data_IF_434936263602
#
_entry.id   IF_434936263602
#
_cell.length_a   1.000
_cell.length_b   1.000
_cell.length_c   1.000
_cell.angle_alpha   90.00
_cell.angle_beta   90.00
_cell.angle_gamma   90.00
#
_symmetry.space_group_name_H-M   'P 1'
#
loop_
_entity.id
_entity.type
_entity.pdbx_description
1 polymer ?
#
# COMPACT_ATOMS: atom_id res chain seq x y z
N UNK A 1 -18.39 -18.03 24.05
CA UNK A 1 -17.37 -17.32 23.19
C UNK A 1 -17.06 -16.27 23.04
N UNK A 2 -16.28 -15.80 22.39
CA UNK A 2 -15.29 -13.97 22.22
C UNK A 2 -16.21 -13.58 21.39
N UNK A 3 -17.11 -12.35 22.15
CA UNK A 3 -18.53 -11.21 21.76
C UNK A 3 -17.33 -10.94 20.05
N UNK A 4 -18.20 -10.41 19.18
CA UNK A 4 -18.19 -9.73 17.91
C UNK A 4 -17.96 -8.40 18.25
N UNK A 5 -17.59 -7.41 17.69
CA UNK A 5 -17.41 -6.52 17.53
C UNK A 5 -17.77 -5.19 15.83
N UNK A 6 -18.83 -4.50 16.33
CA UNK A 6 -19.09 -3.89 14.90
C UNK A 6 -17.82 -3.08 14.37
N UNK A 7 -17.98 -3.27 13.39
CA UNK A 7 -16.88 -2.31 12.47
C UNK A 7 -17.20 -1.51 11.37
N UNK A 8 -17.36 -0.57 11.16
CA UNK A 8 -17.29 0.07 9.90
C UNK A 8 -16.65 1.45 9.81
N UNK A 9 -16.19 0.80 8.66
CA UNK A 9 -15.15 1.98 7.56
C UNK A 9 -15.28 1.98 5.96
N UNK A 10 -14.63 2.72 5.34
CA UNK A 10 -14.72 2.72 3.69
C UNK A 10 -13.16 2.23 3.45
N UNK A 11 -13.60 1.12 2.33
CA UNK A 11 -12.83 0.16 2.12
C UNK A 11 -12.60 0.70 0.44
N UNK A 12 -11.28 1.47 -0.43
CA UNK A 12 -11.27 2.00 -1.66
C UNK A 12 -12.53 2.72 -1.96
N UNK A 13 -12.66 3.64 -1.19
CA UNK A 13 -14.36 4.64 -1.56
C UNK A 13 -15.99 3.67 -1.77
N UNK A 14 -15.81 2.55 -0.95
CA UNK A 14 -17.19 1.39 -0.89
C UNK A 14 -17.18 1.65 0.81
N UNK A 15 -18.05 2.03 1.52
CA UNK A 15 -18.80 1.48 2.80
C UNK A 15 -18.69 0.19 3.56
N UNK A 16 -18.07 0.00 4.34
CA UNK A 16 -18.44 -1.67 4.65
C UNK A 16 -18.79 -1.53 6.37
N UNK A 17 -19.61 -1.83 6.76
CA UNK A 17 -20.14 -2.64 8.24
C UNK A 17 -19.85 -3.98 8.13
N UNK A 18 -19.45 -4.65 9.30
CA UNK A 18 -19.18 -5.87 9.52
C UNK A 18 -19.05 -6.22 11.00
N UNK A 19 -19.59 -7.52 11.73
CA UNK A 19 -19.20 -8.14 12.50
C UNK A 19 -17.76 -8.80 12.54
N UNK A 20 -16.77 -8.34 13.05
CA UNK A 20 -15.64 -8.95 13.44
C UNK A 20 -15.21 -9.56 14.86
N UNK A 21 -14.36 -10.95 15.04
CA UNK A 21 -13.62 -10.66 16.27
C UNK A 21 -12.97 -9.67 17.01
N UNK A 22 -12.88 -8.97 17.98
CA UNK A 22 -11.84 -7.97 18.57
C UNK A 22 -10.63 -7.81 17.78
N UNK A 23 -9.94 -8.88 17.98
CA UNK A 23 -8.63 -9.50 17.92
C UNK A 23 -8.17 -9.15 16.03
N UNK A 24 -9.20 -9.70 15.07
CA UNK A 24 -9.44 -9.09 14.03
C UNK A 24 -8.04 -8.19 13.21
N UNK A 25 -7.09 -8.79 13.16
CA UNK A 25 -5.91 -7.92 12.06
C UNK A 25 -6.58 -6.95 10.95
N UNK A 26 -6.39 -5.94 10.76
CA UNK A 26 -6.87 -4.97 9.27
C UNK A 26 -6.56 -6.13 8.28
N UNK A 27 -5.08 -6.81 7.77
CA UNK A 27 -5.07 -7.62 6.87
C UNK A 27 -5.69 -8.56 6.36
N UNK A 28 -6.18 -9.34 7.79
CA UNK A 28 -6.75 -10.74 7.33
C UNK A 28 -8.14 -9.90 7.32
N UNK A 29 -8.66 -8.73 8.02
CA UNK A 29 -10.42 -8.28 7.84
C UNK A 29 -10.10 -8.24 5.67
N UNK A 30 -9.47 -7.46 5.41
CA UNK A 30 -9.25 -7.16 3.95
C UNK A 30 -9.33 -8.26 3.23
N UNK A 31 -8.61 -9.28 3.35
CA UNK A 31 -8.63 -10.63 2.68
C UNK A 31 -9.14 -11.72 2.78
N UNK A 32 -9.45 -11.76 3.91
CA UNK A 32 -10.43 -12.83 4.11
C UNK A 32 -11.91 -12.46 4.51
N UNK A 33 -12.16 -11.36 4.94
CA UNK A 33 -13.75 -10.74 4.66
C UNK A 33 -14.07 -10.01 3.77
N UNK A 34 -13.48 -9.17 3.02
CA UNK A 34 -13.15 -8.56 1.59
C UNK A 34 -12.72 -8.90 0.67
N UNK A 35 -11.99 -10.28 0.89
CA UNK A 35 -11.78 -10.65 -0.38
C UNK A 35 -10.53 -10.05 -1.10
N UNK A 36 -9.52 -9.25 -0.49
CA UNK A 36 -8.71 -7.93 -0.94
C UNK A 36 -7.44 -8.31 -0.87
N UNK A 37 -6.57 -9.47 -1.63
CA UNK A 37 -6.26 -10.36 -1.74
C UNK A 37 -4.57 -9.42 -1.98
N UNK A 38 -4.54 -8.56 -2.59
CA UNK A 38 -3.80 -7.82 -3.24
C UNK A 38 -2.57 -7.25 -2.18
N UNK A 39 -3.51 -6.97 -0.79
CA UNK A 39 -2.39 -6.43 0.47
C UNK A 39 -1.76 -8.37 0.83
N UNK A 40 -0.69 -8.17 0.76
CA UNK A 40 0.08 -9.58 1.00
C UNK A 40 0.66 -9.53 2.50
N UNK A 41 1.18 -10.80 3.04
CA UNK A 41 1.78 -11.12 4.33
C UNK A 41 3.02 -11.72 4.08
N UNK A 42 4.15 -11.02 4.53
CA UNK A 42 5.14 -11.64 4.44
C UNK A 42 5.91 -11.84 5.84
N UNK A 43 5.44 -11.75 6.73
CA UNK A 43 6.25 -12.03 7.75
C UNK A 43 5.36 -11.73 9.24
N UNK A 44 5.97 -12.36 10.00
CA UNK A 44 4.50 -12.00 11.32
C UNK A 44 5.32 -10.72 12.32
N UNK A 45 6.32 -10.52 12.43
CA UNK A 45 7.06 -8.91 12.62
C UNK A 45 7.23 -7.70 12.44
N UNK A 46 6.19 -7.58 11.71
CA UNK A 46 6.06 -6.29 11.24
C UNK A 46 7.38 -5.51 10.46
N UNK A 47 8.08 -6.52 9.77
CA UNK A 47 9.31 -6.13 9.29
C UNK A 47 9.29 -5.77 7.70
N UNK A 48 8.24 -6.68 7.16
CA UNK A 48 8.98 -6.55 5.73
C UNK A 48 7.79 -5.71 4.87
N UNK A 49 7.06 -5.06 5.32
CA UNK A 49 6.58 -4.24 4.60
C UNK A 49 5.00 -4.51 3.65
N UNK A 50 4.93 -6.01 2.93
CA UNK A 50 4.17 -6.43 2.06
C UNK A 50 2.87 -6.23 2.58
N UNK A 51 2.30 -6.07 3.79
CA UNK A 51 0.92 -5.35 4.40
C UNK A 51 0.92 -4.09 4.37
N UNK A 52 1.53 -2.96 3.69
CA UNK A 52 1.58 -1.89 3.24
C UNK A 52 -0.16 -1.15 3.04
N UNK A 53 -0.90 -0.43 3.73
CA UNK A 53 -2.14 -0.21 2.86
C UNK A 53 -2.34 1.66 3.59
N UNK A 54 -2.71 2.43 3.27
CA UNK A 54 -3.17 3.53 3.45
C UNK A 54 -4.23 3.51 4.17
N UNK A 55 -4.46 4.25 5.81
CA UNK A 55 -5.09 4.59 6.06
C UNK A 55 -5.39 6.04 6.45
N UNK A 56 -6.54 7.04 6.39
CA UNK A 56 -6.91 8.32 6.05
C UNK A 56 -5.42 8.96 5.38
N UNK A 57 -4.78 8.11 3.83
CA UNK A 57 -4.18 8.89 3.63
C UNK A 57 -2.37 8.63 3.76
N UNK A 58 -2.15 7.71 5.13
CA UNK A 58 -1.07 7.48 5.85
C UNK A 58 -0.19 6.35 5.66
N UNK A 59 0.77 5.85 4.91
CA UNK A 59 0.87 4.37 4.78
C UNK A 59 1.22 3.63 6.71
N UNK A 60 0.57 2.74 5.99
CA UNK A 60 0.20 1.82 7.91
C UNK A 60 0.68 0.21 7.59
N UNK A 61 1.12 -0.39 8.19
CA UNK A 61 1.54 -1.75 8.20
C UNK A 61 0.08 -2.61 8.66
N UNK A 62 -0.53 -3.20 8.04
CA UNK A 62 -1.93 -3.92 8.01
C UNK A 62 -1.99 -4.41 9.53
N UNK A 63 -1.02 -5.38 9.06
CA UNK A 63 -0.76 -6.33 9.74
C UNK A 63 -0.11 -6.40 11.23
N UNK A 64 -0.19 -4.68 12.03
CA UNK A 64 0.18 -4.42 13.29
C UNK A 64 -1.26 -3.43 13.41
N UNK A 65 -2.40 -3.04 13.00
CA UNK A 65 -3.63 -2.26 13.70
C UNK A 65 -4.60 -3.83 13.25
N UNK A 66 -5.86 -3.20 14.45
CA UNK A 66 -6.87 -4.11 14.50
C UNK A 66 -7.75 -3.74 13.36
N UNK A 67 -9.01 -4.10 12.33
CA UNK A 67 -9.89 -3.79 12.39
C UNK A 67 -10.85 -2.83 12.77
N UNK A 68 -10.63 -3.18 13.96
CA UNK A 68 -11.55 -2.38 15.39
C UNK A 68 -11.13 -0.89 15.51
N UNK A 69 -9.80 -0.88 15.20
CA UNK A 69 -8.90 0.16 15.49
C UNK A 69 -8.83 1.43 14.43
N UNK A 70 -9.43 0.56 13.19
CA UNK A 70 -9.84 1.04 11.70
C UNK A 70 -10.79 1.80 11.67
N UNK A 71 -12.17 1.18 12.57
CA UNK A 71 -13.24 1.93 12.19
C UNK A 71 -13.44 3.42 12.43
N UNK A 72 -14.30 4.17 11.28
CA UNK A 72 -14.20 5.47 10.85
C UNK A 72 -13.52 6.13 9.95
N UNK A 73 -12.28 5.22 9.53
CA UNK A 73 -11.24 5.76 8.31
C UNK A 73 -11.55 4.99 7.28
N UNK A 74 -10.91 5.90 6.05
CA UNK A 74 -10.75 5.54 4.74
C UNK A 74 -9.60 4.58 4.40
N UNK A 75 -9.93 3.48 4.32
CA UNK A 75 -8.56 2.64 3.63
C UNK A 75 -8.53 2.63 2.50
N UNK A 76 -7.54 2.83 1.52
CA UNK A 76 -6.85 2.64 0.48
C UNK A 76 -6.03 1.10 0.42
N UNK A 77 -6.13 0.31 -0.18
CA UNK A 77 -5.48 -0.63 -0.69
C UNK A 77 -4.73 -0.73 -1.68
N UNK A 78 -3.93 -1.79 -2.76
CA UNK A 78 -3.44 -1.47 -4.01
C UNK A 78 -4.61 -1.89 -4.92
N UNK A 79 -5.56 -2.26 -4.94
CA UNK A 79 -6.64 -2.58 -5.47
C UNK A 79 -7.82 -1.29 -6.08
N UNK A 80 -7.40 -0.32 -4.59
CA UNK A 80 -8.16 0.94 -5.01
C UNK A 80 -7.60 2.26 -5.41
N UNK A 81 -6.08 1.92 -6.19
CA UNK A 81 -5.41 3.25 -5.83
C UNK A 81 -5.23 3.44 -8.05
N UNK A 82 -5.59 1.92 -8.71
CA UNK A 82 -6.22 2.49 -10.00
C UNK A 82 -7.45 2.80 -10.15
N UNK A 83 -7.76 3.85 -11.64
CA UNK A 83 -9.00 4.17 -12.09
C UNK A 83 -9.79 3.07 -12.84
N UNK A 84 -10.08 2.29 -13.15
CA UNK A 84 -10.43 0.92 -13.67
C UNK A 84 -9.69 0.26 -14.44
N UNK A 85 -9.41 0.51 -15.85
CA UNK A 85 -8.54 -0.17 -16.62
C UNK A 85 -6.86 0.64 -16.48
N UNK A 86 -7.07 1.98 -16.11
CA UNK A 86 -5.82 2.75 -15.76
C UNK A 86 -5.04 2.85 -14.65
N UNK A 87 -4.02 2.27 -15.20
CA UNK A 87 -2.96 2.32 -13.99
C UNK A 87 -2.61 3.21 -13.20
N UNK A 88 -2.45 3.18 -11.66
CA UNK A 88 -1.88 4.51 -11.05
C UNK A 88 -0.57 4.43 -11.54
N UNK A 89 0.10 5.87 -11.91
CA UNK A 89 1.38 6.10 -12.49
C UNK A 89 2.54 4.96 -11.71
N UNK A 90 2.78 5.18 -10.44
CA UNK A 90 3.54 4.27 -9.47
C UNK A 90 3.75 2.59 -10.41
N UNK A 91 2.60 2.12 -10.41
CA UNK A 91 1.80 1.32 -10.90
C UNK A 91 2.27 0.80 -12.17
N UNK A 92 2.16 1.70 -13.42
CA UNK A 92 2.45 1.92 -15.25
C UNK A 92 4.76 1.92 -14.83
N UNK A 93 4.87 2.76 -13.83
CA UNK A 93 6.52 2.70 -13.44
C UNK A 93 6.99 1.49 -13.37
N UNK A 94 6.58 1.17 -12.70
CA UNK A 94 6.92 -0.61 -11.62
C UNK A 94 6.63 -1.79 -12.95
N UNK A 95 6.02 -2.06 -13.94
CA UNK A 95 5.39 -2.07 -14.98
C UNK A 95 6.59 -1.83 -15.75
N UNK A 96 6.77 -0.90 -16.13
CA UNK A 96 7.79 0.35 -17.12
C UNK A 96 9.34 -0.45 -17.01
N UNK A 97 9.46 -0.33 -16.15
CA UNK A 97 10.95 -0.26 -15.09
C UNK A 97 11.13 -1.86 -15.02
N UNK A 98 10.36 -2.95 -15.12
CA UNK A 98 10.67 -3.86 -14.08
C UNK A 98 11.15 -4.05 -13.08
N UNK A 99 10.25 -3.68 -12.07
CA UNK A 99 10.59 -2.45 -10.49
C UNK A 99 9.77 -4.22 -10.03
N UNK A 100 9.70 -5.12 -10.52
CA UNK A 100 8.99 -6.58 -9.89
C UNK A 100 9.71 -7.44 -10.66
N UNK A 101 10.21 -8.99 -10.06
CA UNK A 101 10.02 -10.35 -10.04
C UNK A 101 9.19 -11.19 -9.81
N UNK A 102 9.24 -11.76 -8.30
CA UNK A 102 7.74 -12.65 -8.19
C UNK A 102 6.28 -11.42 -7.79
N UNK A 103 6.80 -10.21 -7.73
CA UNK A 103 5.56 -9.22 -7.62
C UNK A 103 5.19 -9.37 -6.17
N UNK A 104 5.56 -10.25 -5.19
CA UNK A 104 4.94 -10.67 -3.71
C UNK A 104 5.25 -9.03 -2.65
N UNK A 105 5.97 -8.45 -2.90
CA UNK A 105 6.64 -7.38 -1.70
C UNK A 105 5.75 -6.12 -2.88
N UNK A 106 5.51 -6.07 -3.96
CA UNK A 106 5.20 -5.15 -5.06
C UNK A 106 3.72 -4.52 -4.81
N UNK A 107 2.82 -5.14 -3.76
CA UNK A 107 1.45 -4.11 -3.25
C UNK A 107 2.09 -3.00 -2.46
N UNK A 108 3.16 -3.96 -1.53
CA UNK A 108 3.04 -2.94 0.09
C UNK A 108 4.14 -1.43 -0.75
N UNK A 109 5.12 -2.02 -1.69
CA UNK A 109 6.05 -1.21 -2.49
C UNK A 109 5.56 -0.11 -2.62
N UNK A 110 4.38 -0.70 -3.77
CA UNK A 110 3.78 0.98 -4.39
C UNK A 110 3.37 1.68 -3.54
N UNK A 111 2.38 1.08 -2.70
CA UNK A 111 1.69 1.92 -1.44
C UNK A 111 2.75 2.60 -0.28
N UNK A 112 3.94 2.29 -0.32
CA UNK A 112 5.56 2.70 0.42
C UNK A 112 5.81 4.21 -0.35
N UNK A 113 5.89 3.89 -2.21
CA UNK A 113 6.38 4.80 -2.78
C UNK A 113 5.41 5.68 -3.21
N UNK A 114 3.92 5.43 -3.13
CA UNK A 114 3.21 6.58 -3.44
C UNK A 114 3.41 7.76 -2.14
N UNK A 115 3.39 7.30 -1.03
CA UNK A 115 3.46 8.05 -0.06
C UNK A 115 4.86 9.13 -0.17
N UNK A 116 5.67 8.33 -0.60
CA UNK A 116 7.46 8.81 -0.40
C UNK A 116 7.07 10.36 -1.49
N UNK A 117 6.65 10.12 -2.71
CA UNK A 117 6.40 10.59 -3.77
C UNK A 117 5.61 12.25 -3.13
N UNK A 118 4.86 11.98 -2.57
CA UNK A 118 3.81 13.08 -2.29
C UNK A 118 4.49 13.72 -0.59
N UNK A 119 5.37 12.57 -0.03
CA UNK A 119 5.95 14.02 1.35
C UNK A 119 7.39 14.55 0.59
N UNK A 120 8.06 14.08 -0.81
CA UNK A 120 8.89 14.70 -1.00
C UNK A 120 9.21 15.41 -2.30
N UNK A 121 7.91 15.06 -3.22
CA UNK A 121 7.83 15.84 -4.46
C UNK A 121 8.89 16.32 -5.17
N UNK A 122 8.89 17.32 -5.55
CA UNK A 122 10.20 17.35 -6.53
C UNK A 122 11.47 17.04 -6.24
N UNK A 123 12.18 16.97 -4.84
CA UNK A 123 13.33 16.82 -4.30
C UNK A 123 13.29 15.37 -4.28
N UNK A 124 13.15 14.74 -4.76
CA UNK A 124 13.21 12.40 -4.54
C UNK A 124 14.17 12.61 -5.52
N UNK A 125 15.26 11.77 -4.81
CA UNK A 125 16.51 11.31 -5.14
C UNK A 125 16.84 9.68 -4.88
N UNK A 126 17.93 9.23 -5.89
CA UNK A 126 17.51 7.78 -5.55
C UNK A 126 18.31 7.73 -4.10
N UNK A 127 18.99 8.47 -3.40
CA UNK A 127 19.36 8.12 -1.93
C UNK A 127 18.33 8.23 -0.90
N UNK A 128 17.53 9.55 -1.00
CA UNK A 128 16.20 9.15 -0.40
C UNK A 128 15.15 7.92 -0.76
N UNK A 129 15.06 8.03 -2.20
CA UNK A 129 14.17 6.47 -1.88
C UNK A 129 14.70 5.46 -1.18
N UNK A 130 16.11 5.18 -1.24
CA UNK A 130 16.48 4.11 -0.75
C UNK A 130 16.69 3.87 0.76
N UNK A 131 16.72 4.76 1.19
CA UNK A 131 16.25 5.25 2.79
C UNK A 131 15.22 4.88 3.40
N UNK A 132 13.70 5.65 2.39
CA UNK A 132 12.52 5.57 3.09
C UNK A 132 11.77 3.89 2.33
N UNK A 133 12.63 3.45 1.54
CA UNK A 133 12.50 1.77 1.51
C UNK A 133 12.77 0.83 2.25
N UNK A 134 13.84 1.24 3.35
CA UNK A 134 14.25 0.35 4.69
C UNK A 134 13.26 -0.53 5.30
N UNK A 135 12.03 0.14 5.44
CA UNK A 135 10.27 -0.60 5.97
C UNK A 135 10.20 -2.07 4.74
N UNK A 136 10.57 -1.89 3.51
CA UNK A 136 10.06 -2.89 2.58
C UNK A 136 10.91 -4.11 1.97
N UNK A 137 10.73 -5.05 2.35
CA UNK A 137 12.09 -6.08 1.66
C UNK A 137 11.15 -6.64 0.48
N UNK A 138 12.22 -6.62 -0.38
CA UNK A 138 12.27 -7.13 -1.84
C UNK A 138 13.89 -8.33 -1.59
N UNK A 139 13.33 -9.51 -2.28
CA UNK A 139 13.77 -10.85 -1.98
C UNK A 139 14.81 -10.74 -3.35
N UNK A 140 13.90 -10.07 -4.64
CA UNK A 140 14.14 -10.93 -6.17
C UNK A 140 15.05 -9.72 -6.91
N UNK A 141 14.56 -8.24 -6.52
CA UNK A 141 15.53 -7.15 -7.11
C UNK A 141 16.74 -6.80 -6.81
N UNK A 142 17.26 -6.41 -5.70
CA UNK A 142 18.00 -5.97 -5.18
C UNK A 142 17.77 -4.19 -5.27
N UNK A 143 16.70 -3.93 -5.03
CA UNK A 143 15.87 -2.60 -5.45
C UNK A 143 16.25 -1.86 -6.43
N UNK A 144 17.36 -2.08 -7.06
CA UNK A 144 17.78 -0.97 -8.83
C UNK A 144 16.68 -0.71 -9.78
N UNK A 145 15.97 -1.82 -10.16
CA UNK A 145 15.07 -1.44 -10.76
C UNK A 145 13.53 -0.70 -9.88
N UNK A 146 13.09 -1.28 -8.68
CA UNK A 146 12.17 -0.43 -7.80
C UNK A 146 12.67 1.02 -7.44
N UNK A 147 14.07 1.14 -7.15
CA UNK A 147 14.22 2.79 -6.92
C UNK A 147 13.90 3.28 -8.35
N UNK A 148 14.81 3.01 -9.48
CA UNK A 148 14.15 3.16 -10.82
C UNK A 148 12.72 3.55 -11.30
N UNK A 149 11.70 3.16 -11.13
CA UNK A 149 10.48 3.45 -10.77
C UNK A 149 9.94 3.82 -10.06
N UNK A 150 10.23 4.08 -8.60
CA UNK A 150 9.62 5.29 -8.02
C UNK A 150 10.11 6.48 -8.71
N UNK A 151 11.83 6.88 -8.79
CA UNK A 151 11.46 8.17 -9.25
C UNK A 151 11.26 8.46 -10.84
N UNK A 152 11.26 7.45 -11.92
CA UNK A 152 9.99 7.81 -12.72
C UNK A 152 8.72 7.88 -12.61
N UNK A 153 8.00 7.11 -11.66
CA UNK A 153 7.03 8.00 -11.48
C UNK A 153 6.43 8.81 -10.68
N UNK A 154 7.21 9.40 -9.91
CA UNK A 154 7.60 10.79 -9.24
C UNK A 154 7.53 11.96 -10.37
N UNK A 155 8.24 11.72 -11.31
CA UNK A 155 8.10 12.45 -12.78
C UNK A 155 6.78 12.42 -13.20
N UNK A 156 6.11 11.12 -13.24
CA UNK A 156 4.72 11.16 -14.07
C UNK A 156 4.02 12.18 -12.91
N UNK A 157 3.83 11.20 -11.80
CA UNK A 157 2.78 11.97 -10.80
C UNK A 157 3.00 13.91 -10.95
N UNK A 158 3.89 14.12 -11.07
CA UNK A 158 4.05 15.98 -11.22
C UNK A 158 3.28 16.38 -12.55
N UNK A 159 3.56 15.94 -13.39
CA UNK A 159 2.82 16.21 -15.24
C UNK A 159 1.44 16.16 -13.85
N UNK A 160 1.00 15.24 -13.70
CA UNK A 160 -0.88 14.69 -13.43
C UNK A 160 -1.13 16.01 -12.21
N UNK A 161 -0.30 16.79 -11.64
CA UNK A 161 -0.78 17.46 -10.22
C UNK A 161 -0.92 19.32 -11.44
N UNK A 162 -0.05 19.04 -11.97
CA UNK A 162 0.15 20.64 -12.90
C UNK A 162 -0.80 20.75 -13.89
N UNK A 163 -1.74 19.51 -14.19
CA UNK A 163 -2.85 19.73 -15.16
C UNK A 163 -4.40 19.83 -14.45
N UNK A 164 -4.53 19.76 -12.98
CA UNK A 164 -5.77 20.05 -12.26
C UNK A 164 -5.28 21.55 -11.82
#
# INVERSE_FOLDING_TARGET
MPGTVSVALSVNGQEIAAEVEPRTLLVTFLREHLGLTGTHVGCDTSQCGACVVHIDGQPVKSCTVLAAQAAGSKVTTIEGIAKGDELHPMQAAFRDNHGLQCGYCTPGMIMSAVDIVHRYGGKLDEETVRQELEGNICRCTGYHNIVKSVLDAAGRMKVSQAAE
#
